data_IF_444504241729
#
_entry.id   IF_444504241729
#
_cell.length_a   1.000
_cell.length_b   1.000
_cell.length_c   1.000
_cell.angle_alpha   90.00
_cell.angle_beta   90.00
_cell.angle_gamma   90.00
#
_symmetry.space_group_name_H-M   'P 1'
#
loop_
_entity.id
_entity.type
_entity.pdbx_description
1 polymer ?
#
# COMPACT_ATOMS: atom_id res chain seq x y z
N UNK A 1 -26.57 5.40 9.30
CA UNK A 1 -25.61 4.84 10.11
C UNK A 1 -23.71 4.38 9.04
N UNK A 2 -24.37 4.02 7.74
CA UNK A 2 -22.92 3.85 6.75
C UNK A 2 -22.50 4.96 6.38
N UNK A 3 -22.70 6.69 6.01
CA UNK A 3 -22.40 8.12 6.33
C UNK A 3 -21.58 8.39 7.40
N UNK A 4 -21.87 8.55 8.37
CA UNK A 4 -21.34 8.25 9.32
C UNK A 4 -20.19 7.98 9.91
N UNK A 5 -20.06 6.41 9.40
CA UNK A 5 -18.54 5.62 9.67
C UNK A 5 -17.61 6.24 8.02
N UNK A 6 -18.61 6.54 7.03
CA UNK A 6 -17.47 7.21 6.25
C UNK A 6 -17.27 8.08 6.09
N UNK A 7 -17.91 9.36 7.04
CA UNK A 7 -17.30 10.55 6.87
C UNK A 7 -16.10 10.77 8.55
N UNK A 8 -16.41 9.80 9.70
CA UNK A 8 -15.56 9.51 9.99
C UNK A 8 -14.14 8.95 9.65
N UNK A 9 -14.33 8.21 8.56
CA UNK A 9 -12.98 7.78 8.12
C UNK A 9 -12.04 8.50 7.25
N UNK A 10 -12.90 9.17 6.49
CA UNK A 10 -12.51 10.59 5.49
C UNK A 10 -11.74 11.85 6.55
N UNK A 11 -12.49 12.16 7.50
CA UNK A 11 -11.78 13.03 8.17
C UNK A 11 -10.05 12.44 8.98
N UNK A 12 -10.56 11.01 9.52
CA UNK A 12 -9.20 10.61 10.30
C UNK A 12 -8.20 10.91 9.08
N UNK A 13 -8.36 10.26 7.38
CA UNK A 13 -7.52 10.01 6.62
C UNK A 13 -6.87 11.68 6.02
N UNK A 14 -7.79 12.63 6.33
CA UNK A 14 -7.19 14.13 5.85
C UNK A 14 -6.70 14.43 6.95
N UNK A 15 -6.72 13.92 8.43
CA UNK A 15 -5.96 13.97 9.46
C UNK A 15 -4.56 13.94 9.21
N UNK A 16 -4.22 12.58 8.88
CA UNK A 16 -3.07 11.90 8.77
C UNK A 16 -2.43 12.83 7.49
N UNK A 17 -2.92 12.87 6.54
CA UNK A 17 -2.55 13.35 6.02
C UNK A 17 -2.05 14.97 5.90
N UNK A 18 -2.85 15.54 6.46
CA UNK A 18 -2.11 17.27 6.98
C UNK A 18 -1.08 16.67 8.07
N UNK A 19 -0.59 15.87 8.76
CA UNK A 19 0.13 15.55 9.80
C UNK A 19 1.19 15.16 9.14
N UNK A 20 1.11 14.32 8.33
CA UNK A 20 2.31 14.01 7.19
C UNK A 20 2.88 15.18 6.76
N UNK A 21 2.06 16.32 6.23
CA UNK A 21 2.66 17.28 5.07
C UNK A 21 2.90 18.27 6.29
N UNK A 22 2.89 18.43 7.57
CA UNK A 22 3.41 19.69 8.18
C UNK A 22 4.51 18.88 8.92
N UNK A 23 4.65 17.90 9.11
CA UNK A 23 5.82 17.13 9.43
C UNK A 23 6.90 17.05 8.06
N UNK A 24 6.65 16.97 7.06
CA UNK A 24 7.35 16.83 5.56
C UNK A 24 7.65 18.69 5.88
N UNK A 25 6.65 19.30 5.49
CA UNK A 25 7.50 20.84 5.66
C UNK A 25 8.58 21.30 6.31
N UNK A 26 8.37 20.93 7.88
CA UNK A 26 9.28 21.31 8.69
C UNK A 26 10.64 19.89 8.61
N UNK A 27 10.47 19.79 7.39
CA UNK A 27 12.15 18.83 7.16
C UNK A 27 12.52 17.48 8.27
N UNK A 28 10.96 16.92 8.56
CA UNK A 28 11.27 15.94 9.44
C UNK A 28 10.89 14.69 8.92
N UNK A 29 11.30 13.66 9.04
CA UNK A 29 11.21 12.20 8.52
C UNK A 29 10.18 11.59 9.27
N UNK A 30 9.48 11.20 8.67
CA UNK A 30 8.07 10.65 9.76
C UNK A 30 8.32 9.06 9.44
N UNK A 31 8.60 8.67 10.69
CA UNK A 31 8.38 7.34 10.64
C UNK A 31 7.34 6.09 10.75
N UNK A 32 6.88 5.20 10.41
CA UNK A 32 5.10 5.07 10.23
C UNK A 32 5.34 3.56 10.72
N UNK A 33 4.53 2.68 11.62
CA UNK A 33 3.95 1.31 11.82
C UNK A 33 2.91 1.23 11.73
N UNK A 34 2.57 0.16 11.22
CA UNK A 34 1.00 -0.46 10.92
C UNK A 34 0.18 -0.48 12.44
N UNK A 35 1.20 -0.48 13.92
CA UNK A 35 1.04 -0.69 15.01
C UNK A 35 0.77 0.99 15.76
N UNK A 36 1.00 1.72 15.18
CA UNK A 36 1.06 3.31 15.77
C UNK A 36 -0.07 3.93 15.02
N UNK A 37 -0.82 3.06 14.08
CA UNK A 37 -1.84 4.47 13.42
C UNK A 37 -3.55 3.68 14.03
N UNK A 38 -3.71 4.14 15.19
CA UNK A 38 -5.13 4.48 15.41
C UNK A 38 -5.98 4.80 14.92
N UNK A 39 -5.85 5.08 13.55
CA UNK A 39 -6.53 5.76 13.08
C UNK A 39 -7.33 4.86 11.82
N UNK A 40 -6.60 4.03 11.62
CA UNK A 40 -6.74 2.54 10.11
C UNK A 40 -6.99 1.52 10.82
N UNK A 41 -7.15 1.46 12.31
CA UNK A 41 -7.47 0.28 12.74
C UNK A 41 -8.81 -0.44 12.86
N UNK A 42 -9.58 0.17 11.94
CA UNK A 42 -10.81 -0.80 10.89
C UNK A 42 -10.14 -1.60 9.81
N UNK A 43 -9.42 -0.78 8.95
CA UNK A 43 -8.82 -1.40 7.40
C UNK A 43 -7.60 -2.35 7.65
N UNK A 44 -8.25 -3.37 7.58
CA UNK A 44 -7.06 -4.89 8.29
C UNK A 44 -6.20 -4.63 6.84
N UNK A 45 -4.87 -3.67 7.20
CA UNK A 45 -4.18 -3.78 6.78
C UNK A 45 -3.04 -5.28 7.39
N UNK A 46 -3.42 -6.02 5.97
CA UNK A 46 -2.62 -6.98 6.34
C UNK A 46 -1.05 -7.09 6.53
N UNK A 47 -0.42 -6.13 6.32
CA UNK A 47 1.01 -5.92 6.17
C UNK A 47 1.55 -4.45 5.83
N UNK A 48 2.63 -4.08 6.01
CA UNK A 48 3.40 -2.80 5.97
C UNK A 48 3.40 -2.16 4.45
N UNK A 49 3.15 -3.30 3.60
CA UNK A 49 3.67 -2.89 2.32
C UNK A 49 2.10 -2.19 2.25
N UNK A 50 1.06 -2.99 2.03
CA UNK A 50 0.07 -1.80 1.58
C UNK A 50 -0.37 -0.40 2.61
N UNK A 51 0.40 -0.48 3.79
CA UNK A 51 -0.32 1.11 4.56
C UNK A 51 1.13 1.91 3.80
N UNK A 52 2.08 1.74 3.28
CA UNK A 52 3.46 1.80 2.61
C UNK A 52 2.77 2.28 1.11
N UNK A 53 1.91 2.03 0.61
CA UNK A 53 1.34 2.43 -1.21
C UNK A 53 0.30 3.95 -0.36
N UNK A 54 -0.28 3.02 0.49
CA UNK A 54 -1.49 4.29 1.11
C UNK A 54 -1.16 5.91 1.21
N UNK A 55 0.04 5.27 2.19
CA UNK A 55 1.05 6.33 3.21
C UNK A 55 1.58 7.22 1.59
N UNK A 56 2.01 6.47 0.86
CA UNK A 56 2.48 7.16 -0.89
C UNK A 56 1.60 8.24 -1.76
N UNK A 57 0.28 7.30 -1.75
CA UNK A 57 -0.35 7.73 -2.73
C UNK A 57 -1.24 9.04 -1.60
N UNK A 58 -1.15 9.09 -0.38
CA UNK A 58 -1.41 10.33 0.71
C UNK A 58 -0.89 11.54 0.30
N UNK A 59 0.72 11.19 0.76
CA UNK A 59 1.48 12.31 0.84
C UNK A 59 1.66 12.71 -0.78
N UNK A 60 0.92 12.04 -1.62
CA UNK A 60 1.34 12.39 -3.08
C UNK A 60 2.85 12.20 -3.72
N UNK A 61 3.52 11.12 -3.29
CA UNK A 61 5.30 10.14 -3.32
C UNK A 61 5.11 10.42 -4.86
N UNK A 62 6.59 10.81 -5.08
CA UNK A 62 6.82 10.29 -6.99
C UNK A 62 7.33 8.96 -6.70
N UNK A 63 7.86 9.04 -5.62
CA UNK A 63 7.96 7.22 -5.76
C UNK A 63 7.96 6.19 -4.57
N UNK A 64 7.61 5.34 -4.72
CA UNK A 64 7.87 4.40 -3.87
C UNK A 64 8.63 3.08 -3.49
N UNK A 65 9.19 2.97 -2.72
CA UNK A 65 10.50 1.46 -2.47
C UNK A 65 10.05 0.56 -1.43
N UNK A 66 9.23 -0.54 -2.17
CA UNK A 66 9.33 -1.52 -0.84
C UNK A 66 10.35 -2.43 -0.85
N UNK A 67 11.22 -2.24 0.28
CA UNK A 67 12.28 -3.55 1.09
C UNK A 67 11.70 -4.12 1.26
N UNK A 68 11.87 -5.68 0.82
CA UNK A 68 11.35 -6.59 0.83
C UNK A 68 11.87 -7.75 0.66
N UNK A 69 11.51 -8.90 1.24
CA UNK A 69 12.34 -10.32 1.09
C UNK A 69 11.95 -11.04 -0.10
N UNK A 70 11.59 -10.60 -0.96
CA UNK A 70 11.28 -11.37 -1.96
C UNK A 70 11.76 -10.52 -3.06
N UNK A 71 12.19 -11.68 -4.45
CA UNK A 71 13.47 -10.90 -5.17
C UNK A 71 12.26 -9.91 -6.29
N UNK A 72 11.08 -10.04 -6.39
CA UNK A 72 10.13 -9.80 -7.57
C UNK A 72 8.98 -10.26 -7.92
N UNK A 73 7.63 -9.10 -8.41
CA UNK A 73 6.87 -9.70 -8.95
C UNK A 73 6.68 -11.42 -9.64
N UNK A 74 5.87 -11.57 -9.45
CA UNK A 74 5.99 -13.25 -10.42
C UNK A 74 4.28 -13.73 -10.66
N UNK A 75 4.12 -13.85 -11.80
CA UNK A 75 2.98 -14.22 -12.45
C UNK A 75 2.04 -14.97 -11.72
N UNK A 76 2.89 -16.00 -11.14
CA UNK A 76 2.31 -17.54 -10.21
C UNK A 76 3.03 -17.50 -8.71
N UNK A 77 2.75 -18.21 -7.93
CA UNK A 77 3.09 -18.53 -6.65
C UNK A 77 4.49 -19.33 -7.00
N UNK A 78 5.75 -18.50 -7.08
CA UNK A 78 6.82 -19.70 -7.60
C UNK A 78 7.19 -20.48 -6.56
N UNK A 79 6.83 -20.93 -5.54
CA UNK A 79 7.26 -21.93 -4.36
C UNK A 79 6.58 -23.11 -4.95
N UNK A 80 5.21 -22.92 -5.73
CA UNK A 80 4.28 -23.91 -5.59
C UNK A 80 4.33 -24.39 -7.53
N UNK A 81 5.12 -23.29 -8.25
CA UNK A 81 5.04 -23.56 -9.73
C UNK A 81 6.48 -23.44 -9.96
N UNK A 82 7.12 -23.77 -10.35
CA UNK A 82 8.47 -23.91 -10.76
C UNK A 82 8.78 -23.00 -12.56
N UNK A 83 7.66 -23.17 -12.81
CA UNK A 83 7.54 -22.66 -14.37
C UNK A 83 7.12 -20.91 -14.23
N UNK A 84 6.63 -20.22 -13.01
CA UNK A 84 6.34 -18.96 -12.43
C UNK A 84 7.67 -18.03 -13.06
N UNK A 85 6.77 -17.24 -13.40
CA UNK A 85 7.81 -16.40 -14.43
C UNK A 85 8.27 -14.83 -13.76
N UNK A 86 9.05 -14.39 -13.50
CA UNK A 86 9.38 -12.60 -12.58
C UNK A 86 8.76 -11.82 -13.78
N UNK A 87 7.94 -10.67 -13.24
CA UNK A 87 7.69 -9.75 -14.00
C UNK A 87 8.46 -8.65 -13.28
N UNK A 88 9.68 -7.85 -14.47
CA UNK A 88 9.98 -6.92 -14.06
C UNK A 88 9.47 -5.58 -14.03
N UNK A 89 8.96 -5.47 -15.05
CA UNK A 89 8.38 -4.15 -15.10
C UNK A 89 6.49 -4.27 -15.70
N UNK A 90 5.37 -3.93 -15.08
CA UNK A 90 3.87 -3.21 -14.99
C UNK A 90 3.87 -2.09 -15.67
N UNK A 91 3.74 -1.90 -16.78
CA UNK A 91 3.54 -0.74 -17.18
C UNK A 91 2.05 -0.56 -17.48
N UNK A 92 0.92 -1.51 -17.14
CA UNK A 92 -0.37 -1.10 -16.87
C UNK A 92 -0.74 -1.83 -15.45
N UNK A 93 -0.97 -1.49 -14.73
CA UNK A 93 -2.04 -2.32 -13.72
C UNK A 93 -3.45 -2.80 -14.07
N UNK A 94 -4.32 -1.89 -14.77
CA UNK A 94 -5.41 -2.53 -15.39
C UNK A 94 -5.20 -3.90 -16.41
N UNK A 95 -4.23 -3.98 -16.55
CA UNK A 95 -3.57 -5.33 -17.65
C UNK A 95 -3.72 -7.05 -16.83
N UNK A 96 -3.27 -6.44 -15.59
CA UNK A 96 -3.74 -7.64 -14.63
C UNK A 96 -4.66 -7.93 -13.84
N UNK A 97 -5.43 -6.58 -13.68
CA UNK A 97 -6.95 -7.12 -12.94
C UNK A 97 -7.55 -7.69 -13.87
N UNK A 98 -7.53 -6.90 -15.28
CA UNK A 98 -8.60 -7.86 -16.44
C UNK A 98 -8.73 -9.31 -16.56
N UNK A 99 -7.32 -10.02 -16.01
CA UNK A 99 -7.38 -11.44 -16.20
C UNK A 99 -8.62 -12.01 -15.30
N UNK A 100 -9.04 -11.80 -14.36
CA UNK A 100 -9.72 -11.85 -13.46
C UNK A 100 -9.34 -13.03 -12.21
N UNK A 101 -8.34 -13.81 -13.11
CA UNK A 101 -7.73 -15.08 -12.16
C UNK A 101 -6.11 -15.24 -12.02
N UNK A 102 -5.74 -13.71 -12.08
CA UNK A 102 -4.25 -13.88 -11.93
C UNK A 102 -4.40 -12.89 -10.30
N UNK A 103 -4.30 -13.51 -9.28
CA UNK A 103 -3.69 -13.14 -8.23
C UNK A 103 -2.25 -13.10 -7.94
N UNK A 104 -2.07 -11.46 -8.38
CA UNK A 104 -0.97 -11.22 -8.04
C UNK A 104 -0.08 -11.47 -6.32
N UNK A 105 1.13 -12.50 -6.80
CA UNK A 105 1.36 -13.21 -5.09
C UNK A 105 2.67 -12.13 -5.02
N UNK A 106 2.84 -11.56 -4.31
CA UNK A 106 3.69 -11.20 -3.46
C UNK A 106 3.71 -11.80 -2.48
N UNK A 107 4.62 -12.64 -2.24
CA UNK A 107 5.56 -13.59 -1.20
C UNK A 107 6.27 -12.70 -0.56
#
# INVERSE_FOLDING_TARGET
MTDLLFSAQRSRYQNAQRTFNELLDLGVIPIVNENDTLAVSEIKFGDNDTLSAITAAMIHADLLFLMTDVDCLYDKNPRTNPDAQPIEVVEDIGSLVADGKRRLHII
#
